data_IF_289686336729
#
_entry.id   IF_289686336729
#
_cell.length_a   1.000
_cell.length_b   1.000
_cell.length_c   1.000
_cell.angle_alpha   90.00
_cell.angle_beta   90.00
_cell.angle_gamma   90.00
#
_symmetry.space_group_name_H-M   'P 1'
#
loop_
_entity.id
_entity.type
_entity.pdbx_description
1 polymer ?
#
# COMPACT_ATOMS: atom_id res chain seq x y z
N UNK A 1 -13.76 12.19 -45.26
CA UNK A 1 -12.28 12.53 -44.68
C UNK A 1 -10.93 12.51 -45.40
N UNK A 2 -9.85 13.07 -45.44
CA UNK A 2 -9.03 13.15 -46.35
C UNK A 2 -8.18 11.72 -45.90
N UNK A 3 -7.70 10.61 -46.42
CA UNK A 3 -6.72 9.92 -46.37
C UNK A 3 -5.96 9.92 -45.45
N UNK A 4 -5.29 11.42 -45.63
CA UNK A 4 -4.21 11.70 -44.83
C UNK A 4 -3.83 11.36 -43.18
N UNK A 5 -5.75 12.10 -42.60
CA UNK A 5 -5.93 12.29 -41.75
C UNK A 5 -6.41 10.73 -40.95
N UNK A 6 -6.54 9.97 -41.60
CA UNK A 6 -6.91 8.53 -41.06
C UNK A 6 -5.57 7.64 -40.86
N UNK A 7 -4.42 8.24 -41.54
CA UNK A 7 -3.04 7.90 -41.20
C UNK A 7 -2.38 8.62 -39.96
N UNK A 8 -2.25 9.78 -39.85
CA UNK A 8 -2.39 10.26 -38.37
C UNK A 8 -2.94 10.25 -37.27
N UNK A 9 -4.27 9.02 -37.42
CA UNK A 9 -5.14 8.91 -36.15
C UNK A 9 -4.54 6.97 -35.82
N UNK A 10 -4.32 6.30 -37.05
CA UNK A 10 -3.64 5.25 -37.02
C UNK A 10 -2.51 5.12 -36.55
N UNK A 11 -1.27 5.94 -36.71
CA UNK A 11 -0.22 6.13 -36.07
C UNK A 11 0.06 6.14 -34.46
N UNK A 12 -1.10 7.26 -33.89
CA UNK A 12 -1.20 7.28 -32.41
C UNK A 12 -1.80 5.75 -31.83
N UNK A 13 -2.27 4.77 -32.43
CA UNK A 13 -2.32 3.68 -32.02
C UNK A 13 -1.42 2.35 -31.67
N UNK A 14 -0.41 2.94 -32.57
CA UNK A 14 0.49 1.64 -32.56
C UNK A 14 1.94 1.58 -31.40
N UNK A 15 1.63 3.46 -30.76
CA UNK A 15 2.84 2.92 -28.94
C UNK A 15 1.84 1.85 -28.83
N UNK A 16 2.02 0.96 -27.67
CA UNK A 16 1.15 0.47 -26.39
C UNK A 16 0.98 2.09 -25.75
N UNK A 17 0.01 2.90 -25.07
CA UNK A 17 -0.06 3.22 -24.24
C UNK A 17 1.05 2.87 -22.73
N UNK A 18 2.10 3.22 -23.08
CA UNK A 18 2.82 2.83 -21.91
C UNK A 18 2.66 3.92 -20.32
N UNK A 19 1.78 3.09 -20.34
CA UNK A 19 0.92 3.24 -18.97
C UNK A 19 1.87 2.05 -18.02
N UNK A 20 3.18 2.94 -18.01
CA UNK A 20 3.84 2.39 -16.88
C UNK A 20 3.32 2.98 -15.71
N UNK A 21 2.06 2.46 -14.69
CA UNK A 21 1.68 2.45 -14.19
C UNK A 21 3.36 2.33 -13.02
N UNK A 22 3.64 3.66 -12.78
CA UNK A 22 4.99 4.04 -12.09
C UNK A 22 4.62 3.25 -10.47
N UNK A 23 4.55 2.33 -10.30
CA UNK A 23 4.63 1.71 -8.75
C UNK A 23 6.05 2.23 -7.90
N UNK A 24 5.19 2.74 -6.26
CA UNK A 24 6.34 3.25 -5.89
C UNK A 24 6.32 3.04 -4.41
N UNK A 25 7.71 2.36 -3.88
CA UNK A 25 7.72 1.58 -2.69
C UNK A 25 7.23 2.81 -2.01
N UNK A 26 6.72 1.74 -1.12
CA UNK A 26 5.84 3.27 0.24
C UNK A 26 6.16 2.24 1.68
N UNK A 27 6.50 2.77 2.60
CA UNK A 27 6.49 2.28 3.80
C UNK A 27 5.84 3.15 4.96
N UNK A 28 5.85 2.51 5.92
CA UNK A 28 4.85 3.10 7.18
C UNK A 28 5.57 2.31 8.28
N UNK A 29 5.96 3.07 9.35
CA UNK A 29 6.23 3.01 10.98
C UNK A 29 5.44 3.49 12.00
N UNK A 30 4.75 2.36 12.61
CA UNK A 30 3.24 2.98 13.67
C UNK A 30 4.48 2.49 14.68
N UNK A 31 4.42 3.28 15.34
CA UNK A 31 4.60 3.54 16.82
C UNK A 31 2.96 3.77 17.81
N UNK A 32 3.42 2.94 19.07
CA UNK A 32 2.19 3.02 19.90
C UNK A 32 2.39 2.56 21.23
N UNK A 33 1.59 2.51 22.65
CA UNK A 33 1.43 1.48 23.32
C UNK A 33 -0.23 0.93 23.31
N UNK A 34 -0.09 0.00 23.61
CA UNK A 34 -1.44 -1.02 24.01
C UNK A 34 -1.52 -1.10 25.18
N UNK A 35 -2.73 -0.20 25.64
CA UNK A 35 -3.52 -0.54 27.10
C UNK A 35 -4.85 -0.29 27.40
N UNK A 36 -5.55 -1.01 28.52
CA UNK A 36 -6.80 -1.38 29.00
C UNK A 36 -7.29 -0.23 29.62
N UNK A 37 -7.42 0.68 29.69
CA UNK A 37 -7.34 2.01 30.87
C UNK A 37 -6.12 2.57 31.00
N UNK A 38 -5.48 2.33 32.26
CA UNK A 38 -4.00 2.38 32.56
C UNK A 38 -2.99 1.31 32.59
N UNK A 39 -4.08 -0.24 32.45
CA UNK A 39 -3.00 -0.94 32.36
C UNK A 39 -2.51 -1.62 31.02
N UNK A 40 -1.62 -1.35 31.21
CA UNK A 40 -0.68 -1.74 29.84
C UNK A 40 -0.68 -3.51 29.81
N UNK A 41 -0.86 -3.95 28.21
CA UNK A 41 -1.88 -5.00 27.48
C UNK A 41 -0.05 -5.51 27.00
N UNK A 42 0.71 -6.21 27.47
CA UNK A 42 2.01 -7.41 26.80
C UNK A 42 0.91 -8.49 26.18
N UNK A 43 1.67 -8.89 25.24
CA UNK A 43 1.46 -10.58 24.98
C UNK A 43 0.43 -10.53 23.75
N UNK A 44 -0.27 -9.57 23.13
CA UNK A 44 -1.10 -9.57 22.32
C UNK A 44 -0.75 -9.28 21.12
N UNK A 45 -1.30 -9.86 19.79
CA UNK A 45 -0.77 -10.21 18.19
C UNK A 45 -1.31 -8.41 17.79
N UNK A 46 -0.54 -7.69 17.50
CA UNK A 46 -0.59 -6.77 16.65
C UNK A 46 -0.42 -6.86 15.00
N UNK A 47 -1.50 -6.68 14.26
CA UNK A 47 -1.11 -6.72 12.82
C UNK A 47 -1.38 -4.93 12.21
N UNK A 48 -0.49 -4.92 11.18
CA UNK A 48 -0.54 -4.07 10.37
C UNK A 48 -0.79 -4.33 8.59
N UNK A 49 -2.11 -3.73 8.58
CA UNK A 49 -2.54 -4.40 7.08
C UNK A 49 -2.74 -2.71 6.38
N UNK A 50 -2.91 -3.05 5.34
CA UNK A 50 -3.16 -1.84 4.06
C UNK A 50 -4.34 -2.01 3.26
N UNK A 51 -4.96 -0.94 3.62
CA UNK A 51 -6.57 -1.14 3.05
C UNK A 51 -6.31 -0.62 1.55
N UNK A 52 -6.83 -1.62 1.02
CA UNK A 52 -6.50 -1.41 -0.61
C UNK A 52 -8.58 -0.67 -1.57
N UNK A 53 -8.12 0.16 -2.24
CA UNK A 53 -9.90 0.66 -3.14
C UNK A 53 -9.89 -0.21 -3.99
N UNK A 54 -11.60 -1.00 -3.83
CA UNK A 54 -12.15 -1.44 -4.89
C UNK A 54 -12.17 -2.85 -5.00
N UNK A 55 -11.66 -3.63 -6.32
CA UNK A 55 -11.68 -5.14 -5.57
C UNK A 55 -10.30 -5.87 -5.30
N UNK A 56 -9.37 -4.76 -5.10
CA UNK A 56 -7.76 -5.42 -4.61
C UNK A 56 -8.40 -5.72 -3.42
N UNK A 57 -7.64 -7.03 -2.70
CA UNK A 57 -7.53 -7.37 -1.39
C UNK A 57 -6.89 -6.61 -0.39
N UNK A 58 -6.97 -6.58 0.81
CA UNK A 58 -6.46 -5.48 1.74
C UNK A 58 -4.74 -6.59 2.14
N UNK A 59 -3.89 -5.65 2.10
CA UNK A 59 -2.33 -6.33 2.25
C UNK A 59 -2.11 -6.89 3.52
N UNK A 60 -1.66 -7.74 3.82
CA UNK A 60 -0.97 -8.18 5.14
C UNK A 60 0.99 -7.55 5.54
N UNK A 61 0.77 -6.09 5.61
CA UNK A 61 2.36 -5.62 5.98
C UNK A 61 2.71 -6.85 6.78
N UNK A 62 2.68 -6.77 8.15
CA UNK A 62 3.42 -7.19 9.29
C UNK A 62 2.44 -7.59 10.27
N UNK A 63 3.57 -8.26 11.22
CA UNK A 63 2.71 -8.63 12.43
C UNK A 63 3.97 -8.18 14.02
N UNK A 64 3.55 -7.38 14.80
CA UNK A 64 3.79 -7.24 16.35
C UNK A 64 3.59 -7.73 17.57
N UNK A 65 4.41 -7.56 18.24
CA UNK A 65 4.01 -7.94 19.83
C UNK A 65 4.29 -6.69 20.95
N UNK A 66 3.47 -6.38 21.80
CA UNK A 66 3.97 -4.99 22.63
C UNK A 66 4.70 -5.64 23.41
N UNK A 67 5.80 -4.67 24.20
CA UNK A 67 6.70 -5.64 24.95
C UNK A 67 5.67 -5.05 26.96
N UNK A 68 6.48 -5.47 27.53
CA UNK A 68 6.23 -5.62 29.24
C UNK A 68 5.09 -4.65 29.73
N UNK A 69 5.57 -3.44 29.10
CA UNK A 69 5.22 -1.63 29.11
C UNK A 69 4.05 -1.63 28.32
N UNK A 70 3.38 -2.44 27.23
CA UNK A 70 2.71 -1.97 26.23
C UNK A 70 3.53 -1.82 25.04
N UNK A 71 4.45 -1.19 24.54
CA UNK A 71 5.10 -0.51 23.76
C UNK A 71 5.55 -1.21 22.51
N UNK A 72 4.68 -1.09 21.43
CA UNK A 72 5.08 -1.69 19.93
C UNK A 72 5.80 -1.14 18.99
N UNK A 73 6.82 -1.59 18.53
CA UNK A 73 6.80 -0.79 16.90
C UNK A 73 6.75 -1.36 15.71
N UNK A 74 6.11 -1.33 14.80
CA UNK A 74 5.45 -2.23 13.47
C UNK A 74 5.73 -1.45 12.02
N UNK A 75 6.78 -2.25 11.54
CA UNK A 75 7.28 -1.74 10.12
C UNK A 75 6.20 -2.62 9.01
N UNK A 76 5.94 -1.97 8.06
CA UNK A 76 5.63 -2.36 6.46
C UNK A 76 6.01 -1.84 5.28
N UNK A 77 5.76 -2.41 4.40
CA UNK A 77 6.13 -1.41 3.07
C UNK A 77 5.61 -2.10 2.15
N UNK A 78 5.23 -1.69 1.06
CA UNK A 78 4.22 -2.02 -0.32
C UNK A 78 4.74 -1.49 -1.88
N UNK A 79 5.08 -2.13 -2.87
CA UNK A 79 5.24 -1.39 -3.74
C UNK A 79 3.47 -0.98 -4.89
N UNK A 80 3.29 0.35 -4.51
CA UNK A 80 1.93 0.53 -4.83
C UNK A 80 2.43 1.95 -5.66
N UNK A 81 1.05 1.85 -6.57
CA UNK A 81 0.60 2.87 -7.67
C UNK A 81 -0.16 3.56 -6.83
N UNK A 82 0.33 4.81 -6.93
CA UNK A 82 0.17 6.35 -6.17
C UNK A 82 -0.49 7.36 -7.22
#
# INVERSE_FOLDING_TARGET
>A
MSPSVLCFVAALCILPPCEAFFKDLQNITVKGRLACETKSVSHATIELWEEDRGIQLDDHLNTTTPDSLGNFRIYGEETETT
#
